data_IF_631709863508
#
_entry.id   IF_631709863508
#
_cell.length_a   1.000
_cell.length_b   1.000
_cell.length_c   1.000
_cell.angle_alpha   90.00
_cell.angle_beta   90.00
_cell.angle_gamma   90.00
#
_symmetry.space_group_name_H-M   'P 1'
#
loop_
_entity.id
_entity.type
_entity.pdbx_description
1 polymer ?
#
# COMPACT_ATOMS: atom_id res chain seq x y z
N UNK A 1 12.23 -1.13 -23.89
CA UNK A 1 11.31 -1.99 -23.67
C UNK A 1 10.20 -1.96 -25.01
N UNK A 2 10.11 -2.97 -25.38
CA UNK A 2 8.55 -2.92 -26.65
C UNK A 2 7.30 -3.08 -25.96
N UNK A 3 6.57 -2.82 -26.99
CA UNK A 3 4.89 -2.70 -26.68
C UNK A 3 4.76 -4.56 -26.56
N UNK A 4 5.73 -5.49 -26.90
CA UNK A 4 5.14 -6.94 -26.98
C UNK A 4 5.63 -7.59 -25.85
N UNK A 5 6.69 -6.84 -25.27
CA UNK A 5 7.64 -7.36 -23.76
C UNK A 5 6.68 -7.10 -22.25
N UNK A 6 6.23 -5.56 -22.95
CA UNK A 6 5.00 -5.03 -22.04
C UNK A 6 3.51 -6.04 -21.70
N UNK A 7 3.05 -6.65 -23.51
CA UNK A 7 1.78 -7.48 -23.05
C UNK A 7 2.03 -8.37 -22.70
N UNK A 8 3.74 -9.18 -22.87
CA UNK A 8 3.77 -10.21 -22.39
C UNK A 8 3.61 -10.65 -21.05
N UNK A 9 4.38 -9.21 -20.25
CA UNK A 9 4.30 -9.23 -18.61
C UNK A 9 3.21 -9.00 -17.91
N UNK A 10 2.07 -8.43 -18.36
CA UNK A 10 0.69 -8.47 -18.14
C UNK A 10 -0.06 -9.64 -18.15
N UNK A 11 0.28 -10.37 -19.06
CA UNK A 11 -0.17 -11.58 -18.99
C UNK A 11 -0.01 -13.09 -18.40
N UNK A 12 1.29 -12.23 -17.39
CA UNK A 12 1.94 -13.71 -16.48
C UNK A 12 0.70 -13.29 -15.24
N UNK A 13 0.25 -14.38 -14.45
CA UNK A 13 -0.93 -14.21 -13.48
C UNK A 13 0.11 -14.12 -12.31
N UNK A 14 1.79 -14.20 -12.00
CA UNK A 14 2.46 -13.83 -11.11
C UNK A 14 2.28 -11.90 -10.85
N UNK A 15 2.00 -11.39 -12.03
CA UNK A 15 1.89 -10.22 -12.57
C UNK A 15 1.29 -9.25 -12.64
N UNK A 16 -0.22 -10.29 -13.19
CA UNK A 16 -1.23 -9.24 -13.22
C UNK A 16 -1.67 -9.03 -11.90
N UNK A 17 -1.40 -9.02 -10.84
CA UNK A 17 -1.78 -8.95 -9.56
C UNK A 17 -1.08 -7.54 -9.30
N UNK A 18 -0.20 -7.10 -9.89
CA UNK A 18 0.72 -5.71 -9.88
C UNK A 18 -0.01 -4.78 -10.48
N UNK A 19 -1.15 -3.91 -9.57
CA UNK A 19 -1.71 -3.13 -9.79
C UNK A 19 -1.30 -1.66 -10.87
N UNK A 20 0.50 -1.79 -10.74
CA UNK A 20 1.30 -1.01 -10.97
C UNK A 20 1.25 -1.44 -12.80
N UNK A 21 1.20 -2.32 -13.10
CA UNK A 21 1.49 -2.94 -14.58
C UNK A 21 -0.29 -2.51 -15.52
N UNK A 22 -1.49 -2.21 -14.53
CA UNK A 22 -2.82 -1.87 -15.32
C UNK A 22 -2.62 -0.83 -15.90
N UNK A 23 -3.27 -0.84 -17.19
CA UNK A 23 -3.65 0.44 -17.17
C UNK A 23 -4.33 1.57 -16.78
N UNK A 24 -4.35 2.71 -16.60
CA UNK A 24 -4.94 3.85 -15.93
C UNK A 24 -6.44 3.61 -15.67
N UNK A 25 -6.83 3.04 -16.77
CA UNK A 25 -8.55 2.85 -17.29
C UNK A 25 -8.76 1.66 -16.49
N UNK A 26 -8.30 0.93 -15.85
CA UNK A 26 -8.28 -0.71 -15.16
C UNK A 26 -7.66 -0.59 -13.87
N UNK A 27 -6.73 0.52 -13.50
CA UNK A 27 -6.86 0.99 -11.67
C UNK A 27 -8.21 1.54 -11.09
N UNK A 28 -8.47 0.70 -9.96
CA UNK A 28 -9.49 1.13 -9.04
C UNK A 28 -9.62 2.60 -8.92
N UNK A 29 -10.70 2.89 -7.98
CA UNK A 29 -11.12 4.62 -8.13
C UNK A 29 -10.18 4.52 -6.94
N UNK A 30 -10.39 6.05 -6.49
CA UNK A 30 -9.78 6.46 -5.21
C UNK A 30 -10.42 5.59 -3.89
N UNK A 31 -11.76 5.69 -4.05
CA UNK A 31 -12.82 5.14 -2.90
C UNK A 31 -12.44 3.54 -3.11
N UNK A 32 -12.25 3.11 -4.25
CA UNK A 32 -12.33 1.28 -4.05
C UNK A 32 -10.85 0.82 -3.60
N UNK A 33 -9.66 2.01 -3.70
CA UNK A 33 -8.42 1.88 -3.56
C UNK A 33 -8.19 1.72 -1.68
N UNK A 34 -9.20 2.93 -1.07
CA UNK A 34 -8.68 2.94 0.13
C UNK A 34 -9.67 1.85 0.80
N UNK A 35 -11.16 1.77 0.14
CA UNK A 35 -11.96 0.80 0.82
C UNK A 35 -10.94 -1.08 0.57
N UNK A 36 -10.68 -1.64 -0.09
CA UNK A 36 -9.96 -2.49 -0.23
C UNK A 36 -8.13 -2.86 0.89
N UNK A 37 -7.69 -1.24 0.97
CA UNK A 37 -6.74 -0.94 1.50
C UNK A 37 -6.82 -1.41 3.24
N UNK A 38 -8.10 -0.33 3.16
CA UNK A 38 -8.90 -0.35 4.77
C UNK A 38 -9.11 -1.25 5.24
N UNK A 39 -10.21 -2.17 4.69
CA UNK A 39 -10.48 -3.89 4.31
C UNK A 39 -9.08 -4.99 4.95
N UNK A 40 -7.78 -4.82 4.21
CA UNK A 40 -6.51 -5.14 4.20
C UNK A 40 -5.80 -4.94 5.66
N UNK A 41 -5.92 -3.86 5.62
CA UNK A 41 -5.54 -3.33 7.02
C UNK A 41 -5.91 -3.65 8.36
N UNK A 42 -7.03 -3.35 8.62
CA UNK A 42 -8.18 -3.55 10.02
C UNK A 42 -8.65 -4.74 9.90
N UNK A 43 -9.05 -5.50 8.74
CA UNK A 43 -10.21 -6.62 9.24
C UNK A 43 -9.33 -7.74 8.64
N UNK A 44 -8.43 -7.76 7.77
CA UNK A 44 -7.97 -9.19 7.24
C UNK A 44 -7.52 -10.23 7.86
N UNK A 45 -7.50 -11.05 8.01
CA UNK A 45 -6.99 -12.28 9.01
C UNK A 45 -5.86 -12.86 8.18
N UNK A 46 -4.14 -12.38 8.74
CA UNK A 46 -2.91 -12.97 7.58
C UNK A 46 -3.19 -14.42 8.37
N UNK A 47 -2.02 -15.28 7.19
CA UNK A 47 -1.82 -16.79 7.68
C UNK A 47 -1.04 -16.75 8.47
N UNK A 48 -1.26 -17.68 9.08
CA UNK A 48 0.13 -17.79 10.72
C UNK A 48 0.73 -19.39 10.59
N UNK A 49 1.30 -19.89 10.88
CA UNK A 49 3.01 -18.44 11.50
C UNK A 49 3.77 -18.03 10.65
N UNK A 50 3.47 -18.07 9.27
CA UNK A 50 4.60 -17.95 8.40
C UNK A 50 4.18 -16.63 7.54
N UNK A 51 3.40 -16.28 7.33
CA UNK A 51 3.13 -14.90 6.76
C UNK A 51 4.38 -14.06 7.20
N UNK A 52 4.73 -12.97 6.52
CA UNK A 52 5.57 -11.66 6.61
C UNK A 52 4.93 -10.82 5.81
N UNK A 53 5.61 -9.27 7.09
CA UNK A 53 4.68 -8.15 6.33
C UNK A 53 6.12 -7.07 6.34
N UNK A 54 6.38 -6.34 5.24
CA UNK A 54 7.10 -4.97 5.31
C UNK A 54 6.54 -4.18 6.63
N UNK A 55 7.35 -3.21 7.34
CA UNK A 55 6.36 -2.29 8.41
C UNK A 55 5.98 -0.99 7.51
N UNK A 56 6.58 -0.84 6.26
CA UNK A 56 6.00 -0.08 5.29
C UNK A 56 4.74 -0.67 4.64
N UNK A 57 4.45 -2.04 4.77
CA UNK A 57 2.94 -2.63 4.38
C UNK A 57 2.81 -2.58 2.68
N UNK A 58 1.76 -2.52 2.07
CA UNK A 58 1.43 -2.68 0.78
C UNK A 58 1.00 -1.21 -0.04
N UNK A 59 1.12 -0.84 -1.10
CA UNK A 59 0.85 -0.46 -1.81
C UNK A 59 -0.52 -0.62 -2.98
N UNK A 60 -1.31 0.44 -3.03
CA UNK A 60 -2.84 -0.25 -4.46
C UNK A 60 -2.52 1.35 -4.97
N UNK A 61 -1.96 0.99 -6.30
CA UNK A 61 -2.19 1.74 -7.42
C UNK A 61 -3.96 2.14 -7.45
N UNK A 62 -4.15 3.46 -7.77
CA UNK A 62 -5.38 4.41 -7.90
C UNK A 62 -5.50 4.79 -9.56
N UNK A 63 -6.69 5.03 -9.62
CA UNK A 63 -6.75 6.13 -10.73
C UNK A 63 -6.32 7.56 -10.93
N UNK A 64 -5.71 8.62 -11.71
CA UNK A 64 -5.63 9.75 -11.86
C UNK A 64 -4.04 9.69 -11.10
N UNK A 65 -2.97 8.70 -11.52
CA UNK A 65 -1.59 8.48 -11.15
C UNK A 65 -1.46 8.64 -9.56
N UNK A 66 -1.95 8.05 -9.23
CA UNK A 66 -2.23 8.04 -7.37
C UNK A 66 -1.85 6.78 -6.94
N UNK A 67 -1.07 6.47 -5.90
CA UNK A 67 -0.99 5.48 -4.81
C UNK A 67 -1.32 5.62 -3.56
N UNK A 68 -1.68 4.72 -3.02
CA UNK A 68 -2.09 4.69 -1.74
C UNK A 68 -1.23 3.64 -0.86
N UNK A 69 -0.38 3.72 0.41
CA UNK A 69 0.53 3.24 1.11
C UNK A 69 -0.51 2.93 2.24
N UNK A 70 -0.87 1.70 2.41
CA UNK A 70 -0.97 0.98 4.01
C UNK A 70 -0.34 0.34 4.55
N UNK A 71 -0.23 1.23 5.54
CA UNK A 71 0.93 1.31 6.82
C UNK A 71 0.68 0.50 8.08
N UNK A 72 0.71 -0.93 8.46
CA UNK A 72 1.02 -1.74 9.30
C UNK A 72 1.00 -0.74 10.41
N UNK A 73 2.49 -0.06 10.55
CA UNK A 73 2.98 0.59 11.51
C UNK A 73 3.62 1.95 11.20
N UNK A 74 3.57 2.92 12.00
CA UNK A 74 4.57 3.92 11.22
C UNK A 74 5.94 4.30 12.28
N UNK A 75 6.52 5.27 11.73
CA UNK A 75 7.75 5.77 12.29
C UNK A 75 7.87 5.55 14.03
N UNK A 76 8.42 4.37 14.69
CA UNK A 76 8.93 4.10 15.88
C UNK A 76 7.60 3.24 16.72
N UNK A 77 6.75 2.90 15.62
CA UNK A 77 6.05 1.79 16.22
C UNK A 77 4.72 1.63 16.31
N UNK A 78 3.67 0.88 15.93
CA UNK A 78 2.27 0.80 16.83
C UNK A 78 1.33 1.95 15.63
N UNK A 79 1.67 2.94 15.18
CA UNK A 79 0.24 3.88 14.46
C UNK A 79 0.38 3.74 13.29
N UNK A 80 -1.07 2.99 13.09
CA UNK A 80 -1.17 2.74 11.62
C UNK A 80 -1.45 3.88 11.10
N UNK A 81 -1.28 3.88 9.72
CA UNK A 81 -0.75 4.62 8.68
C UNK A 81 -1.64 4.27 7.06
N UNK A 82 -2.48 5.59 6.34
CA UNK A 82 -2.41 5.77 4.88
C UNK A 82 -1.47 6.56 4.70
N UNK A 83 -1.29 7.02 3.84
CA UNK A 83 -0.69 7.30 2.64
C UNK A 83 -0.76 8.03 1.57
N UNK A 84 -1.64 9.02 0.75
CA UNK A 84 -1.74 9.17 -1.05
C UNK A 84 -0.44 9.62 -1.30
N UNK A 85 -0.06 9.21 -2.13
CA UNK A 85 1.05 9.69 -3.41
C UNK A 85 1.04 9.71 -4.58
N UNK A 86 1.43 10.88 -5.49
CA UNK A 86 1.86 11.38 -6.35
C UNK A 86 2.23 9.88 -7.56
N UNK A 87 2.27 9.10 -8.36
CA UNK A 87 2.93 8.63 -8.88
C UNK A 87 3.70 9.18 -9.94
N UNK A 88 5.33 9.25 -9.99
CA UNK A 88 6.59 9.37 -10.30
C UNK A 88 5.67 10.91 -10.22
N UNK A 89 6.32 11.48 -9.26
CA UNK A 89 6.62 12.74 -9.16
C UNK A 89 7.36 13.52 -10.13
N UNK A 90 7.11 14.31 -10.94
CA UNK A 90 7.79 14.98 -11.83
C UNK A 90 7.81 16.97 -11.41
N UNK A 91 9.39 16.94 -11.66
CA UNK A 91 10.14 18.14 -11.21
C UNK A 91 10.79 18.87 -11.94
N UNK A 92 10.39 19.89 -12.38
CA UNK A 92 10.85 21.39 -13.29
C UNK A 92 12.43 21.51 -12.67
N UNK A 93 13.12 21.27 -13.74
CA UNK A 93 14.65 20.87 -13.40
C UNK A 93 15.45 22.64 -12.86
N UNK A 94 14.80 23.54 -13.36
CA UNK A 94 15.33 24.42 -12.97
C UNK A 94 14.94 25.25 -11.81
N UNK A 95 13.82 25.44 -11.16
CA UNK A 95 13.06 25.59 -9.87
C UNK A 95 12.99 24.48 -8.63
N UNK A 96 12.87 23.05 -9.19
CA UNK A 96 12.60 22.04 -8.33
C UNK A 96 11.13 22.13 -8.57
N UNK A 97 10.42 22.79 -8.53
CA UNK A 97 8.79 22.55 -8.02
C UNK A 97 7.96 21.38 -8.59
N UNK A 98 7.21 21.13 -8.16
CA UNK A 98 6.85 19.51 -8.23
C UNK A 98 5.80 20.05 -9.44
N UNK A 99 5.75 19.13 -11.05
CA UNK A 99 4.45 19.74 -11.86
C UNK A 99 3.73 18.98 -11.62
N UNK A 100 3.57 17.81 -10.90
CA UNK A 100 2.30 17.23 -10.90
C UNK A 100 2.05 17.10 -8.89
N UNK A 101 1.78 18.02 -8.69
CA UNK A 101 1.49 17.88 -6.96
C UNK A 101 0.23 17.54 -7.25
N UNK A 102 -0.14 17.13 -5.15
CA UNK A 102 -1.16 16.62 -4.78
C UNK A 102 -2.24 18.00 -5.16
N UNK A 103 -3.72 17.17 -5.91
CA UNK A 103 -4.12 19.16 -5.71
C UNK A 103 -5.04 19.75 -4.89
N UNK A 104 -4.68 20.87 -4.94
CA UNK A 104 -5.46 21.98 -3.60
C UNK A 104 -7.32 20.79 -3.02
N UNK A 105 -7.09 20.65 -1.67
CA UNK A 105 -8.33 19.95 -1.19
C UNK A 105 -8.04 18.58 -1.43
N UNK A 106 -7.12 17.77 -2.16
CA UNK A 106 -6.86 16.31 -2.48
C UNK A 106 -7.08 15.26 -1.02
N UNK A 107 -5.58 15.85 -0.39
CA UNK A 107 -5.97 15.47 1.30
C UNK A 107 -7.00 15.49 2.14
N UNK A 108 -7.57 16.56 2.08
CA UNK A 108 -9.38 16.60 2.84
C UNK A 108 -10.05 15.94 2.25
N UNK A 109 -10.13 15.60 0.98
CA UNK A 109 -10.61 14.71 0.06
C UNK A 109 -11.18 13.06 0.24
N UNK A 110 -9.20 12.62 0.39
CA UNK A 110 -8.74 11.48 1.11
C UNK A 110 -9.23 11.27 2.77
N UNK A 111 -8.88 12.50 3.55
CA UNK A 111 -9.54 12.15 5.08
C UNK A 111 -10.66 11.86 5.03
N UNK A 112 -11.76 12.71 3.91
CA UNK A 112 -13.11 12.45 4.11
C UNK A 112 -13.45 11.00 3.69
N UNK A 113 -13.17 10.62 2.82
CA UNK A 113 -13.16 9.32 2.30
C UNK A 113 -12.78 8.24 3.32
N UNK A 114 -11.76 8.29 3.76
CA UNK A 114 -11.22 7.32 4.72
C UNK A 114 -12.34 7.44 6.50
N UNK A 115 -12.85 8.86 6.34
CA UNK A 115 -13.68 8.70 7.67
C UNK A 115 -15.22 7.81 6.97
N UNK A 116 -15.68 8.10 5.77
CA UNK A 116 -16.75 7.93 5.27
C UNK A 116 -16.22 6.18 5.29
N UNK A 117 -15.19 5.84 5.61
CA UNK A 117 -15.09 4.27 5.48
C UNK A 117 -14.86 3.65 6.66
N UNK A 118 -15.08 4.58 7.49
CA UNK A 118 -15.45 4.24 8.94
C UNK A 118 -13.93 4.06 9.93
N UNK A 119 -12.56 5.04 9.45
CA UNK A 119 -11.47 5.08 9.90
C UNK A 119 -10.98 6.51 10.16
N UNK A 120 -11.01 6.60 11.53
CA UNK A 120 -10.53 7.65 12.01
C UNK A 120 -9.03 8.21 11.93
N UNK A 121 -8.85 9.52 11.45
CA UNK A 121 -7.65 10.30 11.02
C UNK A 121 -7.67 11.25 12.59
N UNK A 122 -6.36 11.00 12.82
CA UNK A 122 -5.59 11.66 13.95
C UNK A 122 -5.13 12.56 14.22
N UNK A 123 -4.05 12.62 12.74
CA UNK A 123 -3.54 13.65 12.54
C UNK A 123 -2.90 13.33 10.64
N UNK A 124 -2.64 14.24 10.85
CA UNK A 124 -1.98 14.40 8.95
C UNK A 124 -0.84 15.44 8.85
N UNK A 125 0.02 14.88 8.08
CA UNK A 125 1.49 15.01 7.32
C UNK A 125 1.63 14.97 6.53
N UNK A 126 2.41 16.03 5.48
CA UNK A 126 3.00 15.73 4.35
C UNK A 126 3.40 16.97 3.58
N UNK A 127 3.76 16.93 2.30
CA UNK A 127 4.31 17.76 1.55
C UNK A 127 3.21 17.95 -0.15
N UNK A 128 3.99 18.41 -1.00
CA UNK A 128 3.29 18.84 -2.43
C UNK A 128 3.25 17.86 -3.03
N UNK A 129 3.80 16.42 -2.46
CA UNK A 129 3.58 15.42 -3.27
C UNK A 129 2.86 14.26 -3.05
N UNK A 130 2.52 14.19 -1.20
CA UNK A 130 2.07 13.22 -0.60
C UNK A 130 1.41 13.81 0.65
N UNK A 131 0.92 13.02 1.30
CA UNK A 131 0.00 13.47 2.45
C UNK A 131 0.06 11.70 3.01
N UNK A 132 0.08 11.82 4.61
CA UNK A 132 -0.05 11.13 4.96
C UNK A 132 -1.46 10.96 6.21
N UNK A 133 -1.92 10.06 6.61
CA UNK A 133 -2.86 10.24 7.89
C UNK A 133 -2.49 8.89 8.57
N UNK A 134 -2.47 9.34 10.63
CA UNK A 134 -2.85 8.36 11.45
C UNK A 134 -3.87 8.22 11.69
N UNK A 135 -4.30 6.88 11.65
CA UNK A 135 -5.42 6.44 12.20
C UNK A 135 -5.13 6.15 13.76
N UNK A 136 -6.78 6.18 14.27
CA UNK A 136 -7.12 5.95 15.60
C UNK A 136 -7.33 4.29 15.82
N UNK A 137 -7.75 3.52 14.63
CA UNK A 137 -7.45 2.02 14.97
C UNK A 137 -6.48 1.23 14.53
N UNK A 138 -6.30 0.33 15.44
CA UNK A 138 -5.18 -1.00 15.22
C UNK A 138 -4.84 -1.37 14.21
N UNK A 139 -3.86 -1.62 13.69
CA UNK A 139 -3.55 -2.53 12.29
C UNK A 139 -4.60 -4.32 13.33
N UNK A 140 -4.36 -4.94 12.38
CA UNK A 140 -5.08 -6.23 12.38
C UNK A 140 -3.79 -7.09 13.31
N UNK A 141 -4.44 -7.66 14.78
CA UNK A 141 -3.28 -8.71 15.40
C UNK A 141 -2.90 -9.39 14.45
N UNK A 142 -3.15 -10.19 13.47
CA UNK A 142 -2.13 -11.04 12.66
C UNK A 142 -1.52 -10.42 11.60
N UNK A 143 -1.64 -9.17 11.04
CA UNK A 143 -0.61 -8.40 10.53
C UNK A 143 0.22 -7.78 11.10
N UNK A 144 -0.07 -7.39 12.59
CA UNK A 144 0.97 -6.78 13.06
C UNK A 144 1.88 -7.78 13.64
N UNK A 145 1.69 -9.12 13.69
CA UNK A 145 2.60 -10.25 13.70
C UNK A 145 3.02 -10.44 12.80
N UNK A 146 2.56 -10.49 11.84
CA UNK A 146 3.72 -10.58 10.48
C UNK A 146 4.39 -9.50 10.15
N UNK A 147 4.30 -8.48 10.03
CA UNK A 147 5.52 -7.14 10.68
C UNK A 147 6.41 -7.58 11.59
N UNK A 148 6.36 -8.28 12.61
CA UNK A 148 7.02 -8.46 13.77
C UNK A 148 7.92 -9.73 13.77
N UNK A 149 7.64 -10.60 12.86
CA UNK A 149 8.17 -12.07 12.19
C UNK A 149 9.23 -11.40 11.44
N UNK A 150 8.83 -9.86 10.49
CA UNK A 150 10.10 -9.77 9.62
C UNK A 150 10.49 -8.80 10.01
N UNK A 151 10.59 -8.41 11.48
CA UNK A 151 11.61 -7.11 12.15
C UNK A 151 12.48 -8.17 12.65
N UNK A 152 11.60 -9.44 12.89
CA UNK A 152 12.84 -10.15 14.44
C UNK A 152 13.84 -10.63 13.27
N UNK A 153 13.55 -10.55 11.91
CA UNK A 153 14.39 -11.19 10.81
C UNK A 153 14.71 -12.80 10.30
N UNK A 154 15.19 -13.29 10.03
CA UNK A 154 15.43 -14.60 9.14
C UNK A 154 15.62 -15.75 10.84
N UNK A 155 14.74 -16.45 11.05
CA UNK A 155 14.41 -17.33 12.20
C UNK A 155 16.16 -18.85 12.03
N UNK A 156 16.12 -18.79 11.16
CA UNK A 156 17.10 -19.63 10.51
C UNK A 156 18.72 -19.29 10.44
N UNK A 157 18.61 -17.76 10.56
CA UNK A 157 19.88 -17.19 9.92
C UNK A 157 20.16 -16.01 11.00
N UNK A 158 20.24 -15.91 11.83
CA UNK A 158 19.61 -14.41 12.95
C UNK A 158 20.57 -13.68 12.48
N UNK A 159 21.50 -13.94 12.81
CA UNK A 159 22.97 -13.13 12.26
C UNK A 159 22.72 -12.42 10.64
N UNK A 160 21.86 -12.68 10.04
CA UNK A 160 21.49 -12.12 8.69
C UNK A 160 20.12 -11.23 8.96
N UNK A 161 19.70 -11.32 9.84
CA UNK A 161 18.81 -10.72 9.85
C UNK A 161 17.48 -10.74 8.99
N UNK A 162 16.83 -9.35 8.21
CA UNK A 162 16.16 -9.40 7.49
C UNK A 162 16.22 -9.14 5.85
N UNK A 163 17.91 -9.45 5.76
CA UNK A 163 18.65 -9.14 4.62
C UNK A 163 19.04 -10.82 4.50
N UNK A 164 18.74 -11.81 4.94
CA UNK A 164 18.63 -13.20 4.42
C UNK A 164 18.36 -13.53 3.32
N UNK A 165 19.28 -14.24 2.40
CA UNK A 165 19.13 -14.64 1.18
C UNK A 165 18.26 -16.34 0.80
N UNK A 166 17.87 -16.74 2.37
CA UNK A 166 17.46 -17.75 2.05
C UNK A 166 16.13 -17.81 1.72
N UNK A 167 15.45 -18.70 1.48
CA UNK A 167 13.30 -19.00 1.28
C UNK A 167 12.90 -18.25 2.30
N UNK A 168 12.93 -17.95 3.30
CA UNK A 168 11.92 -17.65 4.06
C UNK A 168 11.44 -16.67 4.22
N UNK A 169 12.26 -15.67 3.58
CA UNK A 169 11.19 -14.13 3.02
C UNK A 169 10.39 -14.27 2.34
N UNK A 170 10.93 -15.22 1.03
CA UNK A 170 10.15 -15.31 0.11
C UNK A 170 8.79 -16.11 -0.13
N UNK A 171 9.28 -17.15 0.80
CA UNK A 171 7.66 -18.07 1.25
C UNK A 171 6.96 -17.20 2.20
N UNK A 172 7.65 -16.55 2.77
CA UNK A 172 6.46 -15.74 3.97
C UNK A 172 5.47 -14.57 3.71
N UNK A 173 6.65 -13.67 2.20
CA UNK A 173 5.71 -13.03 1.90
C UNK A 173 4.72 -13.31 1.08
N UNK A 174 5.03 -14.29 -0.36
CA UNK A 174 4.12 -15.26 -1.11
C UNK A 174 2.72 -15.58 -0.28
N UNK A 175 2.54 -15.83 1.15
CA UNK A 175 1.60 -16.15 1.97
C UNK A 175 0.94 -14.78 2.70
N UNK A 176 1.23 -13.46 2.38
CA UNK A 176 0.33 -12.57 2.90
C UNK A 176 -0.55 -12.52 1.88
N UNK A 177 -1.70 -12.24 2.55
CA UNK A 177 -2.84 -11.64 1.67
C UNK A 177 -2.85 -10.20 1.52
N UNK A 178 -3.19 -10.27 -0.17
CA UNK A 178 -3.25 -8.67 -0.28
C UNK A 178 -4.28 -7.79 -0.34
N UNK A 179 -4.25 -6.47 -0.46
CA UNK A 179 -5.90 -6.06 -0.51
C UNK A 179 -6.41 -6.32 -2.20
N UNK A 180 -7.73 -6.73 -1.68
CA UNK A 180 -8.52 -7.28 -2.77
C UNK A 180 -9.24 -6.33 -3.50
N UNK A 181 -8.81 -5.28 -4.45
CA UNK A 181 -9.48 -3.90 -4.74
C UNK A 181 -10.75 -4.87 -5.67
N UNK A 182 -10.99 -6.17 -6.43
CA UNK A 182 -11.83 -6.65 -7.15
C UNK A 182 -13.21 -6.93 -6.74
N UNK A 183 -12.70 -7.85 -5.37
CA UNK A 183 -13.92 -7.58 -4.70
C UNK A 183 -14.84 -6.78 -4.12
N UNK A 184 -14.33 -5.48 -4.19
CA UNK A 184 -14.73 -4.06 -3.39
C UNK A 184 -15.61 -3.57 -4.64
N UNK A 185 -16.94 -3.37 -4.53
CA UNK A 185 -18.23 -3.59 -5.73
C UNK A 185 -17.84 -1.84 -5.35
N UNK A 186 -18.10 -1.55 -6.68
CA UNK A 186 -17.43 -0.12 -7.24
C UNK A 186 -18.93 0.73 -6.91
N UNK A 187 -19.01 2.29 -6.59
CA UNK A 187 -19.91 2.79 -6.48
C UNK A 187 -20.98 2.53 -7.68
N UNK A 188 -22.10 1.91 -7.33
CA UNK A 188 -23.18 2.10 -8.13
C UNK A 188 -23.85 3.09 -8.87
N UNK A 189 -23.92 2.74 -10.09
CA UNK A 189 -23.96 3.92 -10.99
C UNK A 189 -25.10 3.62 -10.86
#
# INVERSE_FOLDING_TARGET
MSPDELETLRRRPEVASSCWLRDEADKPSRDVALAAGLQWLLRTEQPEPQALCFANGVVVHAQGRRFYDFKPQGPGGGTTMVSVHVHKVEHDMDTLDVLNPLAEGEGAEVAAALAALGATVTSSWGGTDFQTFALAEDTHPSLRAAVGRHTRGCPYHPARGTLCECSWYRTGADLLKLPDVDSVPGPGV
#
